data_IF_372771339642
#
_entry.id   IF_372771339642
#
_cell.length_a   1.000
_cell.length_b   1.000
_cell.length_c   1.000
_cell.angle_alpha   90.00
_cell.angle_beta   90.00
_cell.angle_gamma   90.00
#
_symmetry.space_group_name_H-M   'P 1'
#
loop_
_entity.id
_entity.type
_entity.pdbx_description
1 polymer ?
#
# COMPACT_ATOMS: atom_id res chain seq x y z
N UNK A 1 -22.05 3.23 62.22
CA UNK A 1 -20.58 3.04 61.90
C UNK A 1 -20.42 2.64 60.13
N UNK A 2 -20.41 3.58 59.58
CA UNK A 2 -18.85 2.90 58.28
C UNK A 2 -18.63 4.25 57.90
N UNK A 3 -17.42 4.68 57.80
CA UNK A 3 -16.83 5.38 57.27
C UNK A 3 -16.29 5.23 56.07
N UNK A 4 -17.09 5.96 55.09
CA UNK A 4 -16.89 5.71 53.51
C UNK A 4 -16.00 7.51 53.22
N UNK A 5 -14.48 7.01 53.67
CA UNK A 5 -13.03 7.61 53.09
C UNK A 5 -11.85 7.09 52.21
N UNK A 6 -12.91 6.66 50.65
CA UNK A 6 -11.80 5.34 49.92
C UNK A 6 -10.99 7.01 48.81
N UNK A 7 -10.28 7.49 49.71
CA UNK A 7 -8.81 7.60 48.77
C UNK A 7 -9.12 8.54 47.56
N UNK A 8 -9.24 9.81 47.09
CA UNK A 8 -8.50 10.62 45.89
C UNK A 8 -7.12 10.78 46.24
N UNK A 9 -6.73 10.53 45.66
CA UNK A 9 -5.00 10.64 45.27
C UNK A 9 -4.21 9.50 44.40
N UNK A 10 -4.82 9.86 43.08
CA UNK A 10 -3.98 8.97 41.94
C UNK A 10 -2.62 9.90 41.69
N UNK A 11 -1.91 9.80 42.72
CA UNK A 11 -0.26 10.79 42.66
C UNK A 11 0.31 10.39 41.71
N UNK A 12 0.25 10.85 40.81
CA UNK A 12 1.04 11.18 39.36
C UNK A 12 2.62 10.54 39.92
N UNK A 13 3.09 9.19 39.83
CA UNK A 13 4.44 8.84 40.46
C UNK A 13 5.51 9.61 39.24
N UNK A 14 6.15 10.95 39.62
CA UNK A 14 6.95 11.80 38.83
C UNK A 14 7.98 10.31 38.33
N UNK A 15 8.09 10.00 36.81
CA UNK A 15 8.71 8.66 36.54
C UNK A 15 9.90 9.59 35.83
N UNK A 16 11.25 9.62 36.84
CA UNK A 16 12.46 10.43 36.30
C UNK A 16 12.84 10.29 35.14
N UNK A 17 12.78 11.08 33.73
CA UNK A 17 12.83 11.82 32.79
C UNK A 17 13.85 10.85 32.44
N UNK A 18 14.03 9.38 31.83
CA UNK A 18 15.45 8.83 31.08
C UNK A 18 15.53 9.63 30.16
N UNK A 19 16.07 11.18 29.91
CA UNK A 19 17.29 11.94 29.08
C UNK A 19 18.02 10.92 28.82
N UNK A 20 18.06 9.81 28.07
CA UNK A 20 19.49 9.66 26.67
C UNK A 20 19.24 8.34 26.30
N UNK A 21 19.52 7.99 24.58
CA UNK A 21 19.73 7.76 23.65
C UNK A 21 17.91 6.83 23.36
N UNK A 22 16.81 7.43 22.17
CA UNK A 22 17.52 8.29 20.82
C UNK A 22 16.57 9.01 20.14
N UNK A 23 16.84 10.41 20.76
CA UNK A 23 16.26 11.47 19.98
C UNK A 23 16.70 11.57 18.28
N UNK A 24 16.29 10.90 17.42
CA UNK A 24 16.21 10.36 16.26
C UNK A 24 15.10 11.67 16.23
N UNK A 25 15.09 12.68 16.24
CA UNK A 25 14.13 13.85 15.58
C UNK A 25 13.84 13.23 13.87
N UNK A 26 12.77 12.68 14.04
CA UNK A 26 12.64 13.13 12.88
C UNK A 26 12.51 14.58 12.19
N UNK A 27 13.38 14.85 11.52
CA UNK A 27 13.63 15.74 11.25
C UNK A 27 12.66 16.28 9.83
N UNK A 28 11.45 17.10 10.20
CA UNK A 28 10.77 16.80 9.74
C UNK A 28 11.02 18.46 8.76
N UNK A 29 10.81 18.06 7.72
CA UNK A 29 11.49 19.36 6.46
C UNK A 29 10.49 20.33 6.45
N UNK A 30 10.77 21.64 6.84
CA UNK A 30 9.84 22.35 6.48
C UNK A 30 10.23 22.94 5.11
N UNK A 31 9.03 23.37 4.67
CA UNK A 31 9.23 23.02 2.33
C UNK A 31 9.40 24.13 1.98
N UNK A 32 10.06 25.00 2.32
CA UNK A 32 10.76 25.94 2.24
C UNK A 32 11.80 25.96 0.45
N UNK A 33 11.96 24.33 0.80
CA UNK A 33 12.96 23.97 -0.40
C UNK A 33 12.24 23.65 -1.85
N UNK A 34 12.11 24.68 -2.53
CA UNK A 34 11.46 24.62 -3.71
C UNK A 34 12.10 23.59 -4.82
N UNK A 35 13.99 23.14 -4.66
CA UNK A 35 14.43 22.62 -4.97
C UNK A 35 14.95 21.85 -3.80
N UNK A 36 14.42 20.58 -3.42
CA UNK A 36 15.00 19.39 -2.63
C UNK A 36 14.99 18.69 -3.18
N UNK A 37 16.14 18.42 -3.85
CA UNK A 37 17.20 17.50 -4.97
C UNK A 37 15.98 15.55 -5.17
N UNK A 38 16.37 15.61 -6.31
CA UNK A 38 16.32 14.07 -6.58
C UNK A 38 16.39 12.95 -5.91
N UNK A 39 17.15 13.30 -5.13
CA UNK A 39 18.05 12.26 -4.26
C UNK A 39 17.16 11.97 -2.41
N UNK A 40 15.90 12.80 -2.72
CA UNK A 40 15.55 12.33 -1.34
C UNK A 40 14.66 11.70 -1.34
N UNK A 41 13.99 10.65 -0.40
CA UNK A 41 13.11 9.83 -0.43
C UNK A 41 11.56 10.34 -0.93
N UNK A 42 11.08 9.62 -2.00
CA UNK A 42 9.59 10.20 -2.00
C UNK A 42 8.12 9.90 -0.73
N UNK A 43 8.82 9.08 0.07
CA UNK A 43 7.86 9.01 1.49
C UNK A 43 8.42 10.08 2.40
N UNK A 44 9.29 10.80 2.57
CA UNK A 44 9.78 11.59 3.46
C UNK A 44 8.30 12.77 3.87
N UNK A 45 8.10 12.48 4.93
CA UNK A 45 7.09 12.99 5.62
C UNK A 45 7.45 14.39 5.63
N UNK A 46 6.26 15.48 5.80
CA UNK A 46 6.91 17.10 6.04
C UNK A 46 5.39 17.13 6.46
N UNK A 47 5.71 18.24 7.28
CA UNK A 47 4.31 19.38 7.99
C UNK A 47 3.49 19.73 7.12
N UNK A 48 3.64 20.13 6.08
CA UNK A 48 2.37 20.03 5.43
C UNK A 48 1.83 18.95 4.40
N UNK A 49 2.66 17.95 4.29
CA UNK A 49 1.99 16.63 3.45
C UNK A 49 1.64 15.78 4.29
N UNK A 50 1.83 15.94 5.26
CA UNK A 50 1.87 14.84 5.80
C UNK A 50 3.00 13.75 5.47
N UNK A 51 1.95 12.31 5.90
CA UNK A 51 2.46 11.07 5.17
C UNK A 51 2.07 11.06 2.93
N UNK A 52 1.74 11.89 2.57
CA UNK A 52 1.61 12.04 1.33
C UNK A 52 2.85 11.92 0.57
N UNK A 53 2.78 11.06 -0.37
CA UNK A 53 3.98 11.40 -1.15
C UNK A 53 4.71 12.77 -1.78
N UNK A 54 5.39 13.08 -1.82
CA UNK A 54 6.46 14.61 -2.67
C UNK A 54 5.95 14.25 -3.76
N UNK A 55 6.20 13.61 -4.39
CA UNK A 55 6.50 13.06 -5.91
C UNK A 55 4.78 12.33 -6.31
N UNK A 56 4.58 12.98 -7.51
CA UNK A 56 3.17 12.33 -8.16
C UNK A 56 3.28 10.99 -8.42
N UNK A 57 2.44 9.92 -7.79
CA UNK A 57 2.76 8.15 -8.87
C UNK A 57 2.42 8.45 -10.39
N UNK A 58 3.57 7.48 -10.58
CA UNK A 58 3.80 7.02 -12.05
C UNK A 58 2.24 6.61 -12.86
N UNK A 59 1.33 6.80 -13.47
CA UNK A 59 0.36 6.73 -13.97
C UNK A 59 0.56 5.54 -15.14
N UNK A 60 1.53 5.65 -16.05
CA UNK A 60 1.99 5.11 -16.88
C UNK A 60 3.55 3.90 -16.64
N UNK A 61 3.70 3.08 -16.57
CA UNK A 61 4.77 1.91 -16.47
C UNK A 61 5.82 2.37 -17.93
N UNK A 62 6.80 1.47 -17.68
CA UNK A 62 7.46 1.97 -19.64
C UNK A 62 6.64 0.75 -20.38
N UNK A 63 7.01 0.88 -21.66
CA UNK A 63 6.29 -0.20 -22.38
C UNK A 63 6.65 -1.68 -22.27
N UNK A 64 7.83 -1.97 -21.24
CA UNK A 64 8.38 -3.57 -21.44
C UNK A 64 7.25 -3.75 -20.38
N UNK A 65 6.66 -3.35 -19.67
CA UNK A 65 5.84 -3.81 -18.42
C UNK A 65 4.41 -3.74 -19.10
N UNK A 66 3.79 -3.43 -20.42
CA UNK A 66 2.77 -3.33 -21.10
C UNK A 66 1.91 -4.52 -20.80
N UNK A 67 2.37 -5.86 -21.26
CA UNK A 67 1.23 -7.08 -20.42
C UNK A 67 0.69 -7.06 -19.35
N UNK A 68 1.76 -6.45 -18.04
CA UNK A 68 1.44 -6.11 -16.66
C UNK A 68 0.23 -5.09 -16.72
N UNK A 69 0.34 -4.23 -17.51
CA UNK A 69 -0.95 -3.08 -17.49
C UNK A 69 -1.91 -3.66 -18.27
N UNK A 70 -1.49 -3.94 -18.72
CA UNK A 70 -3.10 -4.77 -19.87
C UNK A 70 -3.77 -5.89 -19.07
N UNK A 71 -3.28 -6.34 -18.43
CA UNK A 71 -3.77 -7.41 -17.34
C UNK A 71 -4.49 -6.87 -16.20
N UNK A 72 -3.88 -5.80 -15.28
CA UNK A 72 -4.13 -4.62 -14.50
C UNK A 72 -5.37 -3.94 -15.32
N UNK A 73 -5.30 -4.23 -16.06
CA UNK A 73 -6.76 -3.00 -17.04
C UNK A 73 -7.88 -3.55 -17.12
N UNK A 74 -8.13 -4.95 -17.25
CA UNK A 74 -8.59 -5.68 -17.54
C UNK A 74 -9.00 -6.95 -16.47
N UNK A 75 -8.49 -6.72 -15.24
CA UNK A 75 -9.04 -7.32 -14.53
C UNK A 75 -9.76 -7.07 -13.01
N UNK A 76 -10.31 -5.95 -13.42
CA UNK A 76 -11.59 -5.14 -12.95
C UNK A 76 -13.09 -6.29 -12.71
N UNK A 77 -13.80 -6.17 -12.23
CA UNK A 77 -14.91 -6.83 -12.02
C UNK A 77 -16.27 -6.75 -13.11
N UNK A 78 -16.35 -5.00 -13.48
CA UNK A 78 -16.94 -4.31 -14.21
C UNK A 78 -16.02 -3.70 -15.39
N UNK A 79 -15.80 -3.50 -16.25
CA UNK A 79 -14.71 -2.85 -17.32
C UNK A 79 -15.56 -1.60 -17.89
N UNK A 80 -14.83 -0.41 -18.26
CA UNK A 80 -15.70 0.76 -18.70
C UNK A 80 -16.66 0.50 -19.44
N UNK A 81 -17.10 -0.44 -20.68
CA UNK A 81 -17.04 -0.96 -21.75
C UNK A 81 -18.59 -1.09 -21.07
N UNK A 82 -18.95 -2.01 -20.03
CA UNK A 82 -19.78 -2.53 -19.34
C UNK A 82 -20.01 -4.46 -19.46
N UNK A 83 -18.16 -4.53 -19.45
CA UNK A 83 -18.59 -5.74 -20.20
C UNK A 83 -17.92 -6.72 -18.72
N UNK A 84 -17.88 -7.62 -18.55
CA UNK A 84 -17.16 -8.57 -17.54
C UNK A 84 -15.90 -8.48 -17.47
N UNK A 85 -14.64 -8.26 -16.40
CA UNK A 85 -13.89 -8.25 -16.82
C UNK A 85 -12.77 -9.72 -16.42
N UNK A 86 -11.49 -9.67 -16.10
CA UNK A 86 -10.83 -11.23 -16.04
C UNK A 86 -11.56 -11.71 -14.43
N UNK A 87 -11.37 -10.90 -13.56
CA UNK A 87 -12.22 -11.42 -11.69
C UNK A 87 -13.59 -12.43 -12.27
N UNK A 88 -14.13 -11.17 -12.79
CA UNK A 88 -15.52 -11.92 -13.14
C UNK A 88 -15.96 -12.93 -13.82
N UNK A 89 -14.87 -13.33 -14.87
CA UNK A 89 -15.11 -14.53 -15.44
C UNK A 89 -13.94 -15.54 -14.63
N UNK A 90 -13.61 -15.26 -13.71
CA UNK A 90 -12.89 -16.32 -13.12
C UNK A 90 -11.66 -16.92 -14.03
N UNK A 91 -10.96 -16.04 -14.93
CA UNK A 91 -9.98 -15.76 -15.67
C UNK A 91 -8.37 -15.27 -15.47
N UNK A 92 -8.90 -15.14 -14.08
CA UNK A 92 -7.10 -14.29 -13.94
C UNK A 92 -6.17 -14.64 -13.92
N UNK A 93 -6.22 -16.34 -12.33
CA UNK A 93 -5.32 -16.97 -12.62
C UNK A 93 -4.85 -17.60 -13.94
N UNK A 94 -5.57 -18.01 -15.06
CA UNK A 94 -5.33 -18.25 -15.86
C UNK A 94 -4.25 -17.99 -17.11
N UNK A 95 -5.02 -16.37 -17.05
CA UNK A 95 -3.68 -14.69 -17.61
C UNK A 95 -2.96 -15.13 -17.08
N UNK A 96 -2.66 -14.77 -15.61
CA UNK A 96 -0.93 -14.94 -15.04
C UNK A 96 -0.02 -15.88 -15.70
N UNK A 97 -0.58 -17.14 -16.09
CA UNK A 97 0.11 -17.97 -16.60
C UNK A 97 1.67 -17.17 -17.43
N UNK A 98 0.29 -16.54 -18.39
CA UNK A 98 1.11 -15.66 -19.47
C UNK A 98 1.87 -14.65 -19.31
N UNK A 99 1.76 -14.30 -18.32
CA UNK A 99 2.73 -12.94 -17.83
C UNK A 99 4.44 -13.52 -17.57
N UNK A 100 4.90 -13.25 -18.63
CA UNK A 100 6.45 -13.11 -18.44
C UNK A 100 7.11 -12.44 -17.18
N UNK A 101 8.82 -13.35 -16.55
CA UNK A 101 9.00 -12.80 -15.97
C UNK A 101 9.70 -11.65 -15.65
N UNK A 102 9.97 -10.96 -14.98
CA UNK A 102 10.34 -9.49 -15.50
C UNK A 102 11.66 -9.07 -14.97
N UNK A 103 12.74 -9.24 -15.20
CA UNK A 103 14.05 -9.03 -14.19
C UNK A 103 14.08 -7.25 -14.19
N UNK A 104 13.79 -7.20 -12.55
CA UNK A 104 13.99 -6.10 -11.68
C UNK A 104 15.53 -5.27 -11.48
N UNK A 105 16.19 -5.82 -11.44
CA UNK A 105 17.38 -5.64 -10.91
C UNK A 105 17.95 -3.89 -11.84
N UNK A 106 17.44 -4.28 -13.24
CA UNK A 106 17.93 -2.83 -14.24
C UNK A 106 17.19 -1.89 -14.12
N UNK A 107 16.20 -1.62 -12.77
CA UNK A 107 15.28 -0.50 -12.76
C UNK A 107 16.07 0.58 -11.91
N UNK A 108 16.36 1.58 -12.55
CA UNK A 108 17.34 2.58 -12.19
C UNK A 108 16.22 4.05 -11.01
N UNK A 109 15.12 4.29 -11.82
CA UNK A 109 14.73 4.83 -11.65
C UNK A 109 13.39 4.55 -10.05
N UNK A 110 13.40 5.00 -9.14
CA UNK A 110 12.82 4.97 -7.90
C UNK A 110 11.40 5.15 -8.20
N UNK A 111 10.92 5.95 -8.75
CA UNK A 111 9.24 5.75 -9.26
C UNK A 111 8.51 4.56 -9.98
N UNK A 112 9.52 4.42 -10.97
CA UNK A 112 8.99 3.02 -11.92
C UNK A 112 9.23 2.06 -10.65
N UNK A 113 9.79 1.90 -9.83
CA UNK A 113 10.08 0.22 -9.28
C UNK A 113 8.75 0.99 -8.03
N UNK A 114 8.06 1.82 -7.38
CA UNK A 114 7.31 2.09 -6.76
C UNK A 114 5.74 1.55 -7.74
N UNK A 115 6.17 2.06 -8.65
CA UNK A 115 4.84 2.08 -10.15
C UNK A 115 4.72 0.42 -9.59
N UNK A 116 5.59 -0.62 -9.97
CA UNK A 116 5.75 -1.47 -10.18
C UNK A 116 5.60 -2.97 -8.63
N UNK A 117 6.33 -1.84 -7.63
CA UNK A 117 5.72 -2.48 -6.40
C UNK A 117 4.29 -2.44 -6.28
N UNK A 118 3.69 -0.99 -6.67
CA UNK A 118 1.79 -0.71 -6.38
C UNK A 118 1.23 -2.17 -7.37
N UNK A 119 1.84 -2.03 -8.35
CA UNK A 119 0.71 -3.32 -9.34
C UNK A 119 0.81 -4.19 -9.32
N UNK A 120 1.76 -5.07 -8.87
CA UNK A 120 2.19 -6.11 -8.30
C UNK A 120 1.42 -6.84 -7.35
N UNK A 121 1.23 -5.69 -6.56
CA UNK A 121 0.53 -6.01 -5.00
C UNK A 121 -0.65 -5.83 -4.97
N UNK A 122 -1.35 -5.06 -5.99
CA UNK A 122 -2.79 -5.17 -6.40
C UNK A 122 -2.95 -6.45 -7.37
N UNK A 123 -2.15 -7.18 -8.31
CA UNK A 123 -2.11 -8.59 -8.71
C UNK A 123 -2.32 -9.39 -8.03
N UNK A 124 -1.44 -9.41 -7.25
CA UNK A 124 -1.13 -10.64 -6.52
C UNK A 124 -2.40 -10.98 -5.47
N UNK A 125 -2.74 -9.93 -4.69
CA UNK A 125 -4.18 -9.95 -3.76
C UNK A 125 -5.54 -10.47 -4.78
N UNK A 126 -5.33 -9.97 -5.81
CA UNK A 126 -6.54 -10.62 -6.65
C UNK A 126 -6.26 -12.10 -6.89
N UNK A 127 -5.10 -11.85 -7.57
CA UNK A 127 -5.17 -13.44 -7.52
C UNK A 127 -5.05 -14.44 -6.48
N UNK A 128 -5.11 -14.16 -5.18
CA UNK A 128 -5.03 -14.81 -3.97
C UNK A 128 -6.61 -14.93 -3.64
N UNK A 129 -7.71 -13.46 -4.14
CA UNK A 129 -8.91 -13.63 -3.89
C UNK A 129 -10.11 -14.37 -4.60
N UNK A 130 -9.59 -14.31 -6.16
CA UNK A 130 -10.72 -14.39 -6.76
C UNK A 130 -10.38 -16.46 -6.51
N UNK A 131 -10.61 -17.04 -6.14
CA UNK A 131 -11.23 -18.43 -6.05
C UNK A 131 -11.72 -17.96 -4.70
N UNK A 132 -11.49 -17.25 -3.35
CA UNK A 132 -12.45 -17.18 -2.28
C UNK A 132 -13.69 -16.28 -2.70
N UNK A 133 -13.35 -15.69 -3.08
CA UNK A 133 -14.41 -14.59 -4.24
C UNK A 133 -15.45 -15.41 -4.74
N UNK A 134 -15.29 -16.20 -5.37
CA UNK A 134 -16.15 -16.97 -6.02
C UNK A 134 -16.41 -18.16 -5.37
N UNK A 135 -16.02 -18.75 -4.33
CA UNK A 135 -16.87 -19.36 -3.59
C UNK A 135 -17.80 -18.97 -2.36
N UNK A 136 -17.59 -17.65 -2.42
CA UNK A 136 -18.42 -17.00 -1.80
C UNK A 136 -19.46 -16.64 -2.41
N UNK A 137 -19.60 -16.74 -4.03
CA UNK A 137 -20.46 -16.14 -4.52
C UNK A 137 -21.58 -17.70 -4.62
N UNK A 138 -21.00 -18.61 -4.88
CA UNK A 138 -21.27 -20.02 -5.29
C UNK A 138 -22.05 -20.63 -3.93
N UNK A 139 -21.53 -20.38 -2.68
CA UNK A 139 -21.68 -20.74 -1.47
C UNK A 139 -22.59 -20.29 -0.60
N UNK A 140 -22.58 -18.95 -0.73
CA UNK A 140 -22.26 -18.06 0.75
C UNK A 140 -22.01 -18.15 1.69
N UNK A 141 -20.74 -19.03 1.57
CA UNK A 141 -20.34 -19.46 2.82
C UNK A 141 -18.91 -18.61 2.34
N UNK A 142 -17.79 -18.04 3.90
CA UNK A 142 -16.96 -17.26 4.41
C UNK A 142 -15.88 -17.99 4.16
N UNK A 143 -15.94 -19.30 5.17
CA UNK A 143 -14.76 -19.95 5.22
C UNK A 143 -15.47 -21.39 5.09
N UNK A 144 -14.09 -22.47 4.42
CA UNK A 144 -14.20 -23.39 4.66
C UNK A 144 -14.88 -24.31 5.34
N UNK A 145 -16.26 -25.00 5.50
CA UNK A 145 -17.36 -25.53 6.01
C UNK A 145 -17.75 -26.65 5.74
#
# INVERSE_FOLDING_TARGET
MYNSKFLTKFQIRNRKTYSTLVSNSIEVLKENDDHVSKNLSPFLSSTSRGFLPRIHPVLNIPNKYSILDEILNKMRWNQPDGSLGLIAKKQLSETIRHLPQYEVNDIDDKMVALALNRDYSFLTSAYLFEDCHHNYLNTKKIWFS
#
